data_IF_919879466504
#
_entry.id   IF_919879466504
#
_cell.length_a   1.000
_cell.length_b   1.000
_cell.length_c   1.000
_cell.angle_alpha   90.00
_cell.angle_beta   90.00
_cell.angle_gamma   90.00
#
_symmetry.space_group_name_H-M   'P 1'
#
loop_
_entity.id
_entity.type
_entity.pdbx_description
1 polymer ?
#
# COMPACT_ATOMS: atom_id res chain seq x y z
N UNK A 1 -4.83 -0.44 44.03
CA UNK A 1 -3.66 0.41 43.18
C UNK A 1 -4.78 -0.15 41.56
N UNK A 2 -5.34 0.93 40.94
CA UNK A 2 -6.02 0.89 39.34
C UNK A 2 -5.07 0.04 38.42
N UNK A 3 -5.25 -0.90 37.99
CA UNK A 3 -4.69 -1.42 36.38
C UNK A 3 -5.18 -0.31 35.57
N UNK A 4 -4.29 0.39 35.24
CA UNK A 4 -4.25 1.09 33.88
C UNK A 4 -4.01 -0.08 33.04
N UNK A 5 -4.82 -0.06 32.25
CA UNK A 5 -5.26 -1.23 30.88
C UNK A 5 -4.54 -0.42 30.07
N UNK A 6 -3.50 -0.79 29.56
CA UNK A 6 -3.03 0.11 28.36
C UNK A 6 -3.93 -0.15 27.23
N UNK A 7 -4.99 0.54 27.01
CA UNK A 7 -5.94 1.13 26.01
C UNK A 7 -5.34 1.38 24.83
N UNK A 8 -4.96 0.33 23.94
CA UNK A 8 -4.54 0.91 22.65
C UNK A 8 -5.83 1.25 21.63
N UNK A 9 -5.18 2.20 20.71
CA UNK A 9 -6.42 2.70 19.90
C UNK A 9 -7.00 1.97 19.01
N UNK A 10 -8.16 2.28 19.03
CA UNK A 10 -9.50 1.62 18.27
C UNK A 10 -8.82 1.73 17.03
N UNK A 11 -9.00 0.52 16.10
CA UNK A 11 -8.44 0.43 14.65
C UNK A 11 -9.71 1.12 13.83
N UNK A 12 -9.21 1.64 12.94
CA UNK A 12 -9.49 2.25 11.81
C UNK A 12 -8.69 1.66 10.86
N UNK A 13 -10.50 0.64 9.94
CA UNK A 13 -10.12 0.24 8.77
C UNK A 13 -9.85 0.82 7.60
N UNK A 14 -10.22 2.11 7.76
CA UNK A 14 -10.09 2.35 6.31
C UNK A 14 -9.30 4.04 6.67
N UNK A 15 -8.06 4.62 6.07
CA UNK A 15 -7.53 5.79 6.81
C UNK A 15 -7.15 6.86 5.52
N UNK A 16 -7.53 8.17 6.37
CA UNK A 16 -6.78 9.14 4.98
C UNK A 16 -5.53 9.28 4.56
N UNK A 17 -5.98 9.06 3.09
CA UNK A 17 -4.65 9.05 2.57
C UNK A 17 -4.35 10.30 1.69
N UNK A 18 -2.92 10.74 1.81
CA UNK A 18 -2.56 11.55 1.28
C UNK A 18 -0.83 11.31 0.64
N UNK A 19 -0.95 11.39 -0.96
CA UNK A 19 0.21 11.22 -1.12
C UNK A 19 0.76 12.12 -2.49
N UNK A 20 1.70 12.93 -2.64
CA UNK A 20 2.25 13.35 -4.14
C UNK A 20 2.92 12.66 -5.12
N UNK A 21 2.86 11.37 -4.64
CA UNK A 21 4.10 10.40 -5.20
C UNK A 21 2.99 9.70 -6.06
N UNK A 22 3.66 10.59 -7.43
CA UNK A 22 2.65 9.85 -9.04
C UNK A 22 2.54 8.23 -8.90
N UNK A 23 1.08 7.40 -8.99
CA UNK A 23 0.93 6.19 -8.85
C UNK A 23 0.88 5.34 -7.52
N UNK A 24 0.79 6.23 -6.58
CA UNK A 24 1.02 5.46 -5.32
C UNK A 24 -0.17 6.03 -4.95
N UNK A 25 -1.94 5.22 -5.18
CA UNK A 25 -3.29 5.56 -4.82
C UNK A 25 -3.82 5.06 -3.53
N UNK A 26 -4.69 5.38 -3.04
CA UNK A 26 -5.64 4.69 -1.75
C UNK A 26 -6.77 4.13 -2.29
N UNK A 27 -7.35 2.53 -1.93
CA UNK A 27 -8.54 2.45 -2.63
C UNK A 27 -9.13 1.52 -1.35
N UNK A 28 -10.13 1.14 -1.53
CA UNK A 28 -10.43 -0.07 -0.39
C UNK A 28 -11.52 -1.38 -1.46
N UNK A 29 -11.55 -2.53 -0.28
CA UNK A 29 -12.50 -3.56 -0.84
C UNK A 29 -13.26 -3.99 0.39
N UNK A 30 -13.93 -5.02 -0.32
CA UNK A 30 -14.72 -5.79 1.12
C UNK A 30 -14.13 -6.79 0.95
N UNK A 31 -13.83 -6.93 2.52
CA UNK A 31 -13.21 -8.21 3.34
C UNK A 31 -14.93 -9.20 3.26
N UNK A 32 -14.57 -10.18 2.67
CA UNK A 32 -15.68 -10.92 3.12
C UNK A 32 -15.61 -12.02 4.40
N UNK A 33 -14.32 -12.14 4.65
CA UNK A 33 -14.02 -12.72 6.15
C UNK A 33 -14.43 -11.75 7.30
N UNK A 34 -13.86 -10.53 6.88
CA UNK A 34 -13.82 -9.58 7.58
C UNK A 34 -15.23 -9.20 8.17
N UNK A 35 -16.09 -9.06 7.36
CA UNK A 35 -17.30 -8.64 6.71
C UNK A 35 -17.19 -6.96 6.97
N UNK A 36 -16.52 -6.32 6.52
CA UNK A 36 -16.35 -4.66 6.69
C UNK A 36 -15.75 -4.35 4.91
N UNK A 37 -15.44 -3.17 4.65
CA UNK A 37 -14.85 -2.69 3.70
C UNK A 37 -12.86 -2.24 4.43
N UNK A 38 -11.92 -2.18 3.99
CA UNK A 38 -10.55 -2.18 4.53
C UNK A 38 -9.71 -1.34 3.68
N UNK A 39 -9.25 -0.34 3.65
CA UNK A 39 -8.15 0.45 2.99
C UNK A 39 -6.79 0.00 2.76
N UNK A 40 -6.25 0.08 1.48
CA UNK A 40 -5.25 -0.24 1.51
C UNK A 40 -5.00 0.81 0.32
N UNK A 41 -3.30 1.09 0.50
CA UNK A 41 -2.41 1.60 -0.46
C UNK A 41 -1.89 0.85 -1.80
N UNK A 42 -1.55 1.63 -2.67
CA UNK A 42 -0.87 0.64 -4.19
C UNK A 42 -0.18 1.64 -4.80
N UNK A 43 1.30 1.44 -4.56
CA UNK A 43 2.31 2.04 -5.72
C UNK A 43 2.21 0.77 -7.07
N UNK A 44 1.95 1.88 -8.09
CA UNK A 44 1.89 1.23 -9.62
C UNK A 44 2.85 2.56 -10.43
N UNK A 45 4.08 1.02 -10.72
CA UNK A 45 5.33 1.55 -11.25
C UNK A 45 4.84 1.88 -12.65
N UNK A 46 5.74 2.64 -13.39
CA UNK A 46 5.98 3.28 -14.30
C UNK A 46 6.01 2.25 -15.68
N UNK A 47 4.74 2.99 -16.72
CA UNK A 47 4.05 1.79 -17.66
C UNK A 47 3.34 0.72 -17.52
N UNK A 48 2.36 1.01 -16.10
CA UNK A 48 1.32 0.61 -15.71
C UNK A 48 0.37 0.51 -16.50
N UNK A 49 0.36 1.89 -16.24
CA UNK A 49 -0.77 2.26 -17.08
C UNK A 49 -0.50 2.85 -18.92
N UNK A 50 -1.10 2.54 -19.76
CA UNK A 50 -0.91 3.04 -21.23
C UNK A 50 -0.45 4.45 -21.70
N UNK A 51 -1.54 5.24 -20.96
CA UNK A 51 -1.21 6.75 -20.90
C UNK A 51 -0.83 7.62 -19.64
N UNK A 52 0.18 8.06 -19.46
CA UNK A 52 0.62 8.84 -18.68
C UNK A 52 1.65 9.70 -19.09
N UNK A 53 1.21 10.21 -20.26
CA UNK A 53 1.71 11.83 -20.74
C UNK A 53 0.69 12.86 -20.26
N UNK A 54 1.63 13.65 -19.30
CA UNK A 54 1.01 14.81 -18.60
C UNK A 54 -0.21 15.03 -17.62
N UNK A 55 0.02 15.07 -16.52
CA UNK A 55 -0.60 16.13 -15.22
C UNK A 55 -2.03 15.73 -15.29
N UNK A 56 -2.85 15.19 -16.02
CA UNK A 56 -4.17 14.76 -15.17
C UNK A 56 -4.36 13.25 -15.35
N UNK A 57 -4.10 12.65 -13.59
CA UNK A 57 -3.83 11.11 -13.33
C UNK A 57 -5.30 10.57 -12.29
N UNK A 58 -6.08 11.33 -12.73
CA UNK A 58 -7.65 10.83 -11.95
C UNK A 58 -8.62 10.25 -12.61
N UNK A 59 -8.81 10.35 -14.02
CA UNK A 59 -10.29 9.88 -14.52
C UNK A 59 -10.54 9.29 -15.68
N UNK A 60 -9.32 8.51 -16.31
CA UNK A 60 -9.59 7.40 -17.47
C UNK A 60 -8.56 6.39 -17.81
N UNK A 61 -7.70 5.96 -16.34
CA UNK A 61 -7.04 4.98 -16.40
C UNK A 61 -7.36 3.55 -17.15
N UNK A 62 -6.65 3.47 -18.63
CA UNK A 62 -6.41 2.54 -19.72
C UNK A 62 -5.18 1.67 -18.73
N UNK A 63 -4.96 0.73 -18.53
CA UNK A 63 -4.19 -0.31 -18.18
C UNK A 63 -3.72 -1.07 -19.26
N UNK A 64 -2.15 -1.62 -19.75
CA UNK A 64 -1.62 -2.02 -20.54
C UNK A 64 -1.92 -4.10 -20.64
N UNK A 65 -2.87 -3.81 -21.83
CA UNK A 65 -3.51 -5.02 -21.83
C UNK A 65 -2.69 -6.20 -22.23
N UNK A 66 -2.84 -7.09 -20.60
CA UNK A 66 -1.63 -8.11 -21.16
C UNK A 66 -0.16 -7.89 -20.39
N UNK A 67 0.29 -7.18 -19.84
CA UNK A 67 1.64 -6.75 -19.13
C UNK A 67 1.50 -7.40 -17.59
N UNK A 68 1.98 -8.41 -17.18
CA UNK A 68 1.77 -8.41 -15.36
C UNK A 68 3.11 -8.09 -14.71
N UNK A 69 3.63 -7.76 -13.74
CA UNK A 69 4.33 -7.24 -12.78
C UNK A 69 4.35 -8.34 -11.56
N UNK A 70 5.35 -8.54 -11.23
CA UNK A 70 5.18 -8.71 -9.69
C UNK A 70 4.85 -8.32 -8.60
N UNK A 71 4.32 -8.95 -7.98
CA UNK A 71 3.72 -7.99 -6.71
C UNK A 71 4.23 -8.06 -5.37
N UNK A 72 4.53 -7.14 -4.84
CA UNK A 72 5.14 -7.10 -3.35
C UNK A 72 3.80 -6.31 -2.35
N UNK A 73 3.97 -7.19 -1.23
CA UNK A 73 3.42 -7.29 -0.08
C UNK A 73 3.91 -6.52 1.06
N UNK A 74 3.69 -5.16 0.97
CA UNK A 74 4.49 -4.53 2.43
C UNK A 74 3.44 -4.18 3.10
N UNK A 75 3.39 -4.94 5.21
CA UNK A 75 3.03 -4.90 5.72
C UNK A 75 3.72 -3.75 6.60
N UNK A 76 3.06 -3.25 7.78
CA UNK A 76 3.33 -2.25 8.83
C UNK A 76 3.13 -2.71 9.94
N UNK A 77 4.08 -2.38 10.71
CA UNK A 77 4.28 -2.84 12.21
C UNK A 77 2.86 -2.27 12.84
N UNK A 78 3.49 -2.86 14.20
CA UNK A 78 2.34 -2.37 15.75
C UNK A 78 1.89 -0.65 15.21
N UNK A 79 0.28 -1.31 15.49
CA UNK A 79 -0.19 0.57 15.29
C UNK A 79 0.02 1.71 14.48
N UNK A 80 0.72 0.60 13.19
CA UNK A 80 0.70 1.64 12.09
C UNK A 80 -0.52 1.23 10.61
N UNK A 81 -0.59 1.44 9.83
CA UNK A 81 -1.99 1.58 8.68
C UNK A 81 -1.23 1.51 7.09
N UNK A 82 -2.08 1.56 6.51
CA UNK A 82 -1.91 1.50 4.75
C UNK A 82 -1.12 3.21 4.58
N UNK A 83 -1.32 4.33 5.31
CA UNK A 83 -1.41 5.62 4.83
C UNK A 83 0.14 6.27 5.94
N UNK A 84 0.78 5.31 6.34
CA UNK A 84 1.75 5.37 7.58
C UNK A 84 2.74 6.68 6.18
N UNK A 85 3.77 7.49 6.75
CA UNK A 85 4.47 8.32 5.80
C UNK A 85 5.99 7.71 5.40
N UNK A 86 5.50 6.32 6.34
CA UNK A 86 7.14 5.23 6.32
C UNK A 86 6.22 4.63 4.28
N UNK A 87 5.49 4.06 4.47
CA UNK A 87 5.24 3.57 3.00
C UNK A 87 5.31 4.73 2.40
N UNK A 88 4.87 5.83 2.31
CA UNK A 88 5.25 6.85 1.26
C UNK A 88 6.87 6.77 0.58
N UNK A 89 7.61 7.12 1.94
CA UNK A 89 8.69 7.01 1.24
C UNK A 89 9.59 5.23 0.42
N UNK A 90 8.81 4.64 1.11
CA UNK A 90 9.52 3.25 0.34
C UNK A 90 9.37 3.29 -0.89
N UNK A 91 7.79 3.75 -1.14
CA UNK A 91 7.15 3.56 -2.45
C UNK A 91 7.97 4.43 -3.58
N UNK A 92 8.73 5.88 -2.86
CA UNK A 92 9.49 7.13 -3.37
C UNK A 92 10.77 6.09 -3.58
N UNK A 93 11.43 5.49 -2.96
CA UNK A 93 12.79 4.44 -3.31
C UNK A 93 12.90 4.07 -4.04
N UNK A 94 11.33 2.86 -4.21
CA UNK A 94 11.15 2.09 -4.94
C UNK A 94 10.75 2.60 -6.66
N UNK A 95 9.82 3.72 -6.54
CA UNK A 95 10.44 4.69 -7.94
C UNK A 95 11.54 4.87 -8.30
N UNK A 96 12.34 5.50 -7.55
CA UNK A 96 13.94 6.18 -8.57
C UNK A 96 14.25 4.68 -8.50
N UNK A 97 14.83 3.40 -7.68
CA UNK A 97 15.46 2.53 -8.30
C UNK A 97 15.01 1.33 -9.70
N UNK A 98 13.29 1.87 -9.67
CA UNK A 98 12.69 0.99 -11.08
C UNK A 98 12.87 2.46 -12.49
N UNK A 99 13.28 3.74 -12.49
CA UNK A 99 13.26 4.65 -13.11
C UNK A 99 14.79 4.85 -13.57
N UNK A 100 15.76 4.55 -12.38
CA UNK A 100 17.89 3.82 -12.72
C UNK A 100 17.51 2.41 -13.11
N UNK A 101 16.73 1.88 -13.22
CA UNK A 101 17.15 0.35 -13.84
C UNK A 101 17.60 -0.19 -12.78
N UNK A 102 17.42 0.00 -11.44
CA UNK A 102 18.18 -1.04 -10.50
C UNK A 102 17.49 -2.07 -10.18
N UNK A 103 15.60 -1.78 -10.56
CA UNK A 103 15.14 -2.70 -10.16
C UNK A 103 13.77 -3.10 -11.14
N UNK A 104 13.58 -4.03 -11.66
CA UNK A 104 12.53 -4.42 -12.34
C UNK A 104 11.45 -3.57 -12.07
N UNK A 105 9.74 -3.07 -12.98
CA UNK A 105 9.23 -2.48 -12.68
C UNK A 105 8.33 -3.66 -11.86
N UNK A 106 7.37 -3.25 -10.76
CA UNK A 106 6.91 -4.36 -9.50
C UNK A 106 5.96 -3.39 -9.02
N UNK A 107 4.61 -3.85 -9.01
CA UNK A 107 3.49 -3.62 -7.98
C UNK A 107 3.84 -3.60 -6.45
N UNK A 108 3.69 -2.58 -5.85
CA UNK A 108 3.74 -2.40 -3.94
C UNK A 108 2.12 -1.88 -3.73
N UNK A 109 2.11 -3.04 -2.78
CA UNK A 109 0.32 -2.99 -2.01
C UNK A 109 0.63 -3.18 -0.46
N UNK A 110 0.03 -1.93 -0.02
CA UNK A 110 0.35 -2.07 1.27
C UNK A 110 -1.50 -1.68 1.92
N UNK A 111 -1.66 -3.07 2.66
CA UNK A 111 -2.90 -3.19 3.04
C UNK A 111 -2.92 -2.92 4.71
N UNK A 112 -4.15 -2.49 5.11
CA UNK A 112 -4.22 -2.22 6.48
C UNK A 112 -4.36 -3.56 7.20
N UNK A 113 -3.60 -4.23 8.13
CA UNK A 113 -3.42 -5.24 8.76
C UNK A 113 -3.92 -5.90 10.21
N UNK A 114 -4.85 -4.49 10.82
CA UNK A 114 -5.11 -4.69 12.01
C UNK A 114 -4.20 -3.61 12.93
N UNK A 115 -4.42 -3.63 14.30
CA UNK A 115 -3.84 -2.72 15.34
C UNK A 115 -2.30 -3.95 15.41
N UNK A 116 -2.13 -5.13 14.89
CA UNK A 116 -1.59 -6.33 15.26
C UNK A 116 -1.69 -7.11 13.84
N UNK A 117 -0.74 -6.51 13.00
CA UNK A 117 -0.58 -7.84 11.87
C UNK A 117 0.57 -8.93 12.54
N UNK A 118 1.63 -8.87 13.47
CA UNK A 118 2.65 -9.74 13.97
C UNK A 118 3.15 -10.90 12.45
N UNK A 119 2.98 -10.58 11.20
CA UNK A 119 3.11 -11.41 10.24
C UNK A 119 4.90 -11.44 9.63
N UNK A 120 5.40 -12.93 10.45
CA UNK A 120 6.71 -13.43 9.82
C UNK A 120 6.21 -14.76 9.33
N UNK A 121 6.75 -14.27 7.27
CA UNK A 121 6.78 -15.50 7.19
C UNK A 121 8.49 -15.73 7.34
N UNK A 122 8.59 -16.64 8.03
CA UNK A 122 10.58 -17.09 8.78
C UNK A 122 9.87 -18.69 8.64
N UNK A 123 11.16 -19.09 7.50
CA UNK A 123 11.48 -20.85 7.18
C UNK A 123 11.15 -21.57 8.47
N UNK A 124 11.48 -20.81 9.42
CA UNK A 124 10.82 -21.56 11.42
C UNK A 124 9.67 -21.19 11.92
N UNK A 125 9.15 -20.38 11.32
CA UNK A 125 7.45 -20.08 11.77
C UNK A 125 6.77 -21.31 11.48
#
# INVERSE_FOLDING_TARGET
MKKMAMEFPEISWINPFKSQLAGFLHSTFYSSSMKRDIGYAIYLPPGYFLDLKDEIREKNIKTQTGKRFPVIYWLHGKGGDESTGFNIRIAAMLDKEIISGGIKPVIMVFPNCGSFSMFCDSYDS
#
